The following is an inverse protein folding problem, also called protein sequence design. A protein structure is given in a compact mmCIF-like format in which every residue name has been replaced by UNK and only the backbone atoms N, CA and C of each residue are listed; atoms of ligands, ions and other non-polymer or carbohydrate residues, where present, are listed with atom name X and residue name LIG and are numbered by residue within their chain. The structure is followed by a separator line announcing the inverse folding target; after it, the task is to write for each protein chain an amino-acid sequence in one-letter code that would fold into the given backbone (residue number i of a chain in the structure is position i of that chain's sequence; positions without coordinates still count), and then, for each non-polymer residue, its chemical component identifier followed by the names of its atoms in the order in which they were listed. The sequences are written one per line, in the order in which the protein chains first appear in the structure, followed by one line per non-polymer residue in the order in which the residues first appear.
data_IF_175618102753
#
_entry.id   IF_175618102753
#
_cell.length_a   1.000
_cell.length_b   1.000
_cell.length_c   1.000
_cell.angle_alpha   90.00
_cell.angle_beta   90.00
_cell.angle_gamma   90.00
#
_symmetry.space_group_name_H-M   'P 1'
#
loop_
_entity.id
_entity.type
_entity.pdbx_description
1 polymer ?
#
# COMPACT_ATOMS: atom_id res chain seq x y z
N UNK A 1 -5.43 -14.82 -2.39
CA UNK A 1 -6.07 -15.52 -0.95
C UNK A 1 -7.40 -15.07 -0.90
N UNK A 2 -7.85 -15.09 0.49
CA UNK A 2 -8.91 -14.83 0.89
C UNK A 2 -9.12 -14.28 2.59
N UNK A 3 -9.74 -13.20 2.41
CA UNK A 3 -9.92 -11.85 3.26
C UNK A 3 -11.00 -11.48 3.68
N UNK A 4 -11.37 -10.84 4.72
CA UNK A 4 -12.85 -10.06 4.61
C UNK A 4 -13.58 -10.27 3.65
N UNK A 5 -14.26 -11.98 4.03
CA UNK A 5 -15.09 -12.49 2.60
C UNK A 5 -14.72 -12.30 1.39
N UNK A 6 -13.35 -12.01 1.04
CA UNK A 6 -13.41 -11.49 -0.42
C UNK A 6 -12.12 -12.29 -1.27
N UNK A 7 -12.17 -11.93 -2.93
CA UNK A 7 -10.84 -12.78 -2.94
C UNK A 7 -9.85 -11.74 -3.55
N UNK A 8 -8.43 -11.84 -2.95
CA UNK A 8 -7.32 -10.90 -3.28
C UNK A 8 -6.39 -11.70 -4.39
N UNK A 9 -5.81 -10.88 -5.17
CA UNK A 9 -4.70 -11.36 -5.72
C UNK A 9 -3.54 -10.42 -5.31
N UNK A 10 -2.38 -10.87 -5.45
CA UNK A 10 -1.09 -10.19 -5.30
C UNK A 10 0.07 -10.94 -6.27
N UNK A 11 0.77 -9.83 -6.47
CA UNK A 11 2.15 -10.32 -7.13
C UNK A 11 3.39 -9.27 -7.05
N UNK A 12 4.62 -10.05 -7.05
CA UNK A 12 5.69 -8.42 -7.15
C UNK A 12 6.04 -8.68 -8.59
N UNK A 13 6.46 -7.11 -8.55
CA UNK A 13 7.69 -6.72 -9.99
C UNK A 13 8.30 -6.31 -9.70
N UNK A 14 9.77 -6.45 -10.51
CA UNK A 14 10.52 -4.97 -10.48
C UNK A 14 10.00 -4.12 -11.19
N UNK A 15 10.49 -3.09 -10.36
CA UNK A 15 10.75 -1.32 -11.16
C UNK A 15 11.04 -1.54 -12.33
N UNK A 16 10.96 -1.42 -13.74
CA UNK A 16 11.63 -1.28 -15.12
C UNK A 16 12.49 -0.19 -15.10
N UNK A 17 12.39 1.23 -14.36
CA UNK A 17 12.83 1.88 -14.28
C UNK A 17 13.86 2.09 -13.32
N UNK A 18 13.87 1.40 -11.88
CA UNK A 18 14.97 0.95 -10.96
C UNK A 18 14.84 0.13 -10.92
N UNK A 19 16.00 -1.09 -11.20
CA UNK A 19 15.60 -2.51 -11.17
C UNK A 19 16.17 -2.92 -10.09
N UNK A 20 16.36 -2.18 -8.68
CA UNK A 20 16.81 -2.17 -7.44
C UNK A 20 15.36 -2.50 -6.76
N UNK A 21 14.44 -1.46 -6.98
CA UNK A 21 13.05 -1.58 -6.53
C UNK A 21 11.65 -2.88 -6.76
N UNK A 22 11.85 -3.18 -5.92
CA UNK A 22 10.46 -4.77 -5.95
C UNK A 22 9.00 -4.09 -5.73
N UNK A 23 8.32 -4.17 -6.42
CA UNK A 23 6.65 -3.50 -5.90
C UNK A 23 5.99 -4.68 -6.06
N UNK A 24 5.09 -4.66 -4.77
CA UNK A 24 4.28 -5.31 -3.75
C UNK A 24 2.98 -4.51 -5.02
N UNK A 25 2.02 -5.69 -5.66
CA UNK A 25 0.98 -5.66 -6.11
C UNK A 25 -0.41 -5.78 -5.35
N UNK A 26 -1.23 -5.41 -4.51
CA UNK A 26 -2.52 -6.26 -3.85
C UNK A 26 -3.80 -6.00 -4.77
N UNK A 27 -4.73 -6.71 -5.39
CA UNK A 27 -5.63 -6.61 -6.06
C UNK A 27 -7.04 -7.10 -5.55
N UNK A 28 -8.09 -6.45 -5.11
CA UNK A 28 -9.00 -6.86 -5.14
C UNK A 28 -9.97 -7.93 -6.25
N UNK A 29 -10.43 -8.99 -6.32
CA UNK A 29 -11.35 -9.37 -7.68
C UNK A 29 -12.10 -7.99 -8.42
N UNK A 30 -12.79 -7.50 -7.50
CA UNK A 30 -14.04 -6.25 -8.16
C UNK A 30 -12.90 -4.86 -8.53
N UNK A 31 -11.55 -4.97 -8.35
CA UNK A 31 -10.72 -4.24 -8.81
C UNK A 31 -11.11 -2.56 -7.99
N UNK A 32 -11.64 -2.46 -7.22
CA UNK A 32 -11.83 -1.67 -6.09
C UNK A 32 -10.97 -0.93 -5.29
N UNK A 33 -10.65 -1.97 -4.28
CA UNK A 33 -9.51 -1.94 -4.09
C UNK A 33 -8.02 -2.34 -4.67
N UNK A 34 -6.88 -1.66 -4.65
CA UNK A 34 -6.10 -1.58 -5.67
C UNK A 34 -4.71 -0.80 -5.12
N UNK A 35 -3.54 -1.39 -4.49
CA UNK A 35 -2.69 -0.69 -3.95
C UNK A 35 -1.48 -1.35 -4.69
N UNK A 36 -0.60 -0.45 -4.53
CA UNK A 36 0.88 -1.00 -4.50
C UNK A 36 2.42 -0.26 -3.40
N UNK A 37 3.29 -1.08 -2.81
CA UNK A 37 3.50 -0.99 -2.15
C UNK A 37 5.38 -1.29 -2.32
N UNK A 38 6.60 -0.44 -2.34
CA UNK A 38 7.37 -0.73 -2.61
C UNK A 38 8.19 -1.60 -1.47
N UNK A 39 8.97 -2.91 -1.69
CA UNK A 39 9.37 -3.90 -0.87
C UNK A 39 10.87 -3.18 -0.10
N UNK A 40 10.84 -3.77 0.98
CA UNK A 40 12.34 -3.37 1.92
C UNK A 40 12.42 -1.63 2.08
N UNK A 41 10.90 -1.05 2.10
CA UNK A 41 11.15 0.19 2.51
C UNK A 41 11.33 0.79 3.94
N UNK A 42 11.57 -0.54 4.82
CA UNK A 42 11.36 -0.37 6.21
C UNK A 42 12.81 -0.50 6.57
N UNK A 43 13.70 -1.22 5.87
CA UNK A 43 15.45 -1.32 6.43
C UNK A 43 16.02 -0.03 5.33
N UNK A 44 15.38 0.75 4.81
CA UNK A 44 16.15 1.92 4.16
C UNK A 44 15.91 2.83 5.35
N UNK A 45 17.57 3.39 5.85
CA UNK A 45 17.59 4.08 6.84
C UNK A 45 17.03 6.29 6.33
N UNK A 46 16.26 6.16 7.26
CA UNK A 46 15.59 7.79 6.91
C UNK A 46 14.47 7.97 5.70
N UNK A 47 13.86 6.46 5.42
CA UNK A 47 12.74 6.67 4.47
C UNK A 47 11.56 6.37 5.45
N UNK A 48 10.31 6.62 4.83
CA UNK A 48 9.23 6.78 5.44
C UNK A 48 8.51 5.86 4.61
N UNK A 49 8.15 4.25 5.07
CA UNK A 49 7.39 3.66 4.14
C UNK A 49 5.79 4.35 3.82
N UNK A 50 5.63 4.17 2.81
CA UNK A 50 4.63 4.97 1.87
C UNK A 50 3.71 3.35 0.94
N UNK A 51 2.66 3.85 0.95
CA UNK A 51 1.82 2.79 0.34
C UNK A 51 1.02 3.74 -1.09
N UNK A 52 1.13 3.26 -2.23
CA UNK A 52 0.53 3.94 -3.27
C UNK A 52 -1.08 3.43 -3.47
N UNK A 53 -2.17 4.52 -3.23
CA UNK A 53 -3.40 3.72 -3.50
C UNK A 53 -4.52 4.35 -5.05
N UNK A 54 -4.36 3.12 -5.33
CA UNK A 54 -4.57 3.38 -7.19
C UNK A 54 -6.06 3.18 -7.03
N UNK A 55 -6.86 1.99 -6.11
CA UNK A 55 -8.34 1.51 -6.15
C UNK A 55 -9.08 3.03 -5.53
N UNK A 56 -10.29 2.47 -5.53
CA UNK A 56 -10.87 3.81 -4.94
C UNK A 56 -11.34 3.40 -3.24
N UNK A 57 -11.16 1.83 -3.23
CA UNK A 57 -11.12 1.73 -1.73
C UNK A 57 -10.77 1.72 -1.05
N UNK A 58 -10.47 2.28 -0.07
CA UNK A 58 -9.65 2.56 1.16
C UNK A 58 -10.16 3.16 2.06
N UNK A 59 -10.20 2.65 3.37
CA UNK A 59 -11.55 2.93 4.52
C UNK A 59 -10.36 3.80 5.64
N UNK A 60 -11.17 4.79 6.24
CA UNK A 60 -10.90 6.00 7.13
C UNK A 60 -10.67 7.21 6.06
N UNK A 61 -10.49 7.01 4.87
CA UNK A 61 -10.61 8.18 4.21
C UNK A 61 -11.83 8.50 3.87
N UNK A 62 -12.11 10.35 4.19
CA UNK A 62 -12.94 10.86 4.47
C UNK A 62 -13.89 12.10 3.09
N UNK A 63 -12.35 12.55 2.20
CA UNK A 63 -12.31 13.26 1.10
C UNK A 63 -12.67 12.39 -0.51
N UNK A 64 -13.29 12.91 -0.87
CA UNK A 64 -12.85 12.87 -2.58
C UNK A 64 -12.03 13.07 -3.42
N UNK A 65 -11.15 12.00 -3.83
CA UNK A 65 -10.07 12.52 -4.54
C UNK A 65 -9.83 11.80 -5.72
N UNK A 66 -8.96 12.50 -6.78
CA UNK A 66 -9.12 11.84 -7.86
C UNK A 66 -7.77 11.62 -8.15
N UNK A 67 -7.43 10.64 -8.88
CA UNK A 67 -6.17 9.36 -8.91
C UNK A 67 -5.69 9.04 -8.30
N UNK A 68 -4.13 9.06 -8.07
CA UNK A 68 -3.07 8.05 -7.22
C UNK A 68 -2.76 8.91 -6.03
N UNK A 69 -3.31 8.49 -5.00
CA UNK A 69 -2.50 8.62 -3.98
C UNK A 69 -1.47 7.97 -2.53
N UNK A 70 -0.92 8.78 -1.82
CA UNK A 70 0.77 8.20 -1.74
C UNK A 70 0.18 8.43 0.15
N UNK A 71 0.04 7.25 0.86
CA UNK A 71 -0.20 7.92 2.45
C UNK A 71 0.80 7.06 2.94
N UNK A 72 1.42 7.51 4.01
CA UNK A 72 2.25 6.99 5.30
C UNK A 72 1.93 5.53 5.57
N UNK A 73 2.53 4.42 5.25
CA UNK A 73 2.37 2.91 6.66
C UNK A 73 2.88 2.93 7.66
N UNK A 74 2.51 1.86 8.71
CA UNK A 74 3.08 1.17 9.08
C UNK A 74 4.31 0.54 8.97
N UNK A 75 5.71 0.86 10.15
CA UNK A 75 6.35 -0.35 9.61
C UNK A 75 6.42 -1.46 9.69
N UNK A 76 6.43 -2.48 8.12
CA UNK A 76 6.19 -3.68 8.28
C UNK A 76 7.33 -3.94 8.46
N UNK A 77 7.89 -5.72 8.74
CA UNK A 77 8.74 -5.95 8.28
C UNK A 77 8.85 -6.76 7.00
N UNK A 78 8.92 -6.15 6.21
CA UNK A 78 8.63 -6.01 4.55
C UNK A 78 10.23 -6.69 3.93
N UNK A 79 11.08 -7.21 4.47
CA UNK A 79 12.07 -8.02 3.82
C UNK A 79 11.76 -8.77 3.05
N UNK A 80 10.88 -10.15 3.50
CA UNK A 80 9.78 -10.56 2.37
C UNK A 80 8.54 -11.05 2.76
N UNK A 81 8.58 -11.13 1.22
CA UNK A 81 6.97 -10.90 0.52
C UNK A 81 6.37 -12.33 1.66
N UNK A 82 5.28 -12.01 2.41
CA UNK A 82 4.74 -13.62 2.59
C UNK A 82 2.93 -13.15 2.89
N UNK A 83 2.16 -14.56 3.01
CA UNK A 83 0.93 -14.64 2.77
C UNK A 83 0.57 -13.46 4.11
N UNK A 84 1.13 -13.86 5.12
CA UNK A 84 0.92 -12.66 6.31
C UNK A 84 0.79 -11.62 6.28
N UNK A 85 1.86 -11.04 5.39
CA UNK A 85 2.29 -9.77 5.02
C UNK A 85 1.76 -8.92 4.60
N UNK A 86 0.68 -9.27 3.21
CA UNK A 86 -0.11 -9.37 2.39
C UNK A 86 -1.67 -9.10 2.95
N UNK A 87 -1.62 -10.10 3.94
CA UNK A 87 -3.06 -10.24 5.19
C UNK A 87 -2.85 -8.80 5.77
N UNK A 88 -1.52 -7.97 6.18
CA UNK A 88 -2.03 -7.31 7.12
C UNK A 88 -1.82 -5.99 6.85
N UNK A 89 -1.47 -5.94 5.73
CA UNK A 89 -1.37 -4.75 4.36
C UNK A 89 -3.09 -4.38 4.58
N UNK A 90 -3.52 -5.80 3.92
CA UNK A 90 -4.98 -5.54 3.42
C UNK A 90 -5.90 -4.81 4.89
N UNK A 91 -5.80 -5.92 5.89
CA UNK A 91 -6.60 -5.20 7.19
C UNK A 91 -6.10 -3.92 7.54
N UNK A 92 -4.83 -3.38 7.45
CA UNK A 92 -4.32 -2.13 7.85
C UNK A 92 -5.19 -0.92 6.40
N UNK A 93 -5.44 -1.21 5.71
CA UNK A 93 -5.81 -0.33 4.22
C UNK A 93 -7.36 -0.56 4.65
N UNK A 94 -8.29 -1.37 5.33
CA UNK A 94 -9.50 -1.77 4.93
C UNK A 94 -9.98 -1.10 6.73
N UNK A 95 -8.94 -1.02 7.97
CA UNK A 95 -9.53 -0.56 8.90
C UNK A 95 -9.76 0.99 8.73
N UNK A 96 -10.71 1.19 9.19
CA UNK A 96 -11.68 2.51 9.53
C UNK A 96 -11.18 3.31 10.03
N UNK A 97 -10.98 3.26 11.01
CA UNK A 97 -10.29 4.03 12.42
C UNK A 97 -9.01 4.47 12.71
N UNK A 98 -8.30 4.28 11.45
CA UNK A 98 -6.94 4.97 11.09
C UNK A 98 -6.60 6.14 11.27
N UNK A 99 -4.73 6.80 11.27
CA UNK A 99 -4.74 7.74 11.30
C UNK A 99 -3.90 8.06 9.94
N UNK A 100 -4.44 8.95 8.82
CA UNK A 100 -4.10 8.68 7.39
C UNK A 100 -3.26 10.26 7.28
N UNK A 101 -2.34 9.68 6.61
CA UNK A 101 -1.29 11.28 6.45
C UNK A 101 -0.46 10.82 4.83
N UNK A 102 -1.16 12.07 4.46
CA UNK A 102 -0.67 11.93 2.87
C UNK A 102 0.35 12.58 2.57
N UNK A 103 1.15 12.31 1.51
CA UNK A 103 2.47 12.22 1.47
C UNK A 103 2.43 13.07 -0.27
N UNK A 104 3.25 13.83 -0.60
CA UNK A 104 3.39 13.73 -2.15
C UNK A 104 4.25 13.22 -2.80
N UNK A 105 4.72 13.13 -4.23
CA UNK A 105 5.78 12.35 -4.81
C UNK A 105 7.32 12.22 -4.20
N UNK A 106 7.36 13.35 -3.03
CA UNK A 106 8.67 13.62 -2.54
C UNK A 106 8.93 12.93 -1.33
N UNK A 107 7.43 12.27 -0.81
CA UNK A 107 7.23 11.88 0.43
C UNK A 107 7.09 12.84 1.25
N UNK A 108 6.93 14.28 1.10
CA UNK A 108 6.53 15.52 2.22
C UNK A 108 5.36 15.46 2.11
N UNK A 109 4.68 15.51 3.70
CA UNK A 109 3.22 15.49 4.01
C UNK A 109 2.46 16.54 3.18
N UNK A 110 1.15 16.15 2.73
CA UNK A 110 0.39 17.50 2.00
C UNK A 110 -0.63 18.19 3.06
N UNK A 111 -0.70 19.30 3.48
CA UNK A 111 -1.33 19.65 4.59
C UNK A 111 -3.18 20.12 3.91
#
# INVERSE_FOLDING_TARGET
MIRANRLFYWYVEPDIDDERIIKLHIIAENKKFLVTYEVGQHSIKNKTPIIVIIGKEFEGWTKEYIGYRRVITLNWNDEIITPNLIGEIIDWCLLRDKEIKVVNWKGVLIK
#
